data_IF_064120925644
#
_entry.id   IF_064120925644
#
_cell.length_a   1.000
_cell.length_b   1.000
_cell.length_c   1.000
_cell.angle_alpha   90.00
_cell.angle_beta   90.00
_cell.angle_gamma   90.00
#
_symmetry.space_group_name_H-M   'P 1'
#
loop_
_entity.id
_entity.type
_entity.pdbx_description
1 polymer ?
#
# COMPACT_ATOMS: atom_id res chain seq x y z
N UNK A 1 6.99 -12.13 3.45
CA UNK A 1 6.87 -11.98 2.28
C UNK A 1 7.26 -10.41 1.13
N UNK A 2 7.92 -9.73 1.13
CA UNK A 2 8.18 -8.31 1.47
C UNK A 2 7.55 -7.96 -0.32
N UNK A 3 8.13 -8.98 -1.15
CA UNK A 3 8.02 -8.43 -2.69
C UNK A 3 6.28 -9.43 -3.05
N UNK A 4 5.67 -9.79 -2.57
CA UNK A 4 4.34 -10.67 -2.90
C UNK A 4 3.58 -9.81 -3.10
N UNK A 5 3.20 -8.96 -2.80
CA UNK A 5 1.48 -8.11 -2.47
C UNK A 5 2.26 -6.80 -3.40
N UNK A 6 1.39 -6.43 -4.10
CA UNK A 6 0.86 -5.46 -5.06
C UNK A 6 1.20 -4.07 -3.98
N UNK A 7 0.25 -4.36 -2.89
CA UNK A 7 0.45 -3.01 -1.95
C UNK A 7 0.97 -2.82 -1.05
N UNK A 8 1.36 -1.48 -0.31
CA UNK A 8 1.84 -1.52 0.81
C UNK A 8 1.52 -1.58 2.11
N UNK A 9 2.68 -1.32 2.96
CA UNK A 9 1.50 -0.99 3.96
C UNK A 9 1.12 0.21 4.33
N UNK A 10 1.08 1.44 3.86
CA UNK A 10 -0.36 2.39 3.89
C UNK A 10 -1.20 2.67 3.58
N UNK A 11 -1.38 1.44 2.43
CA UNK A 11 -2.84 1.19 2.17
C UNK A 11 -3.71 0.53 3.28
N UNK A 12 -3.10 -0.20 4.00
CA UNK A 12 -3.47 -0.90 5.31
C UNK A 12 -4.16 -0.20 6.31
N UNK A 13 -3.32 0.60 6.73
CA UNK A 13 -3.06 1.72 7.33
C UNK A 13 -4.75 2.57 7.12
N UNK A 14 -4.33 3.11 5.85
CA UNK A 14 -5.87 3.85 5.25
C UNK A 14 -6.49 3.10 5.36
N UNK A 15 -7.01 1.35 5.21
CA UNK A 15 -8.42 1.05 5.22
C UNK A 15 -8.55 1.14 7.00
N UNK A 16 -7.88 0.22 7.60
CA UNK A 16 -7.87 1.00 9.22
C UNK A 16 -8.25 2.15 9.56
N UNK A 17 -7.92 3.59 9.08
CA UNK A 17 -8.46 4.50 9.29
C UNK A 17 -9.67 4.72 8.55
N UNK A 18 -9.98 4.46 7.71
CA UNK A 18 -11.34 4.88 6.90
C UNK A 18 -12.45 3.65 7.54
N UNK A 19 -12.15 2.61 7.97
CA UNK A 19 -13.26 1.93 8.36
C UNK A 19 -13.73 2.43 9.65
N UNK A 20 -12.77 3.19 10.77
CA UNK A 20 -13.24 4.19 11.71
C UNK A 20 -14.13 5.54 11.11
N UNK A 21 -13.79 5.95 10.47
CA UNK A 21 -13.90 7.10 10.62
C UNK A 21 -15.29 7.76 9.60
N UNK A 22 -15.81 6.58 9.14
CA UNK A 22 -17.40 6.71 8.31
C UNK A 22 -16.87 7.51 7.25
N UNK A 23 -16.42 8.03 6.86
CA UNK A 23 -16.00 9.22 6.01
C UNK A 23 -17.01 8.65 4.12
N UNK A 24 -16.14 7.25 3.76
CA UNK A 24 -16.79 6.61 2.88
C UNK A 24 -17.39 5.48 3.25
N UNK A 25 -19.00 4.69 2.00
CA UNK A 25 -20.01 3.94 2.48
C UNK A 25 -18.96 2.59 2.27
N UNK A 26 -17.92 2.53 1.80
CA UNK A 26 -17.24 0.93 1.49
C UNK A 26 -17.48 -0.13 2.91
N UNK A 27 -17.64 0.44 4.05
CA UNK A 27 -18.13 -0.63 5.40
C UNK A 27 -18.72 -0.22 6.22
N UNK A 28 -19.90 0.24 6.06
CA UNK A 28 -20.84 1.09 6.39
C UNK A 28 -21.98 0.00 5.81
N UNK A 29 -22.99 -0.54 6.68
CA UNK A 29 -23.93 -1.76 7.08
C UNK A 29 -23.63 -3.01 6.75
N UNK A 30 -24.49 -4.01 7.72
CA UNK A 30 -24.03 -5.54 7.85
C UNK A 30 -24.01 -6.24 6.71
N UNK A 31 -24.87 -6.07 5.92
CA UNK A 31 -24.80 -6.88 4.68
C UNK A 31 -25.33 -5.94 3.35
N UNK A 32 -24.89 -6.65 1.98
CA UNK A 32 -25.51 -5.47 0.71
C UNK A 32 -26.81 -5.74 0.46
N UNK A 33 -27.93 -6.49 1.20
CA UNK A 33 -29.13 -6.02 1.46
C UNK A 33 -29.51 -4.59 1.88
N UNK A 34 -28.63 -4.39 3.25
CA UNK A 34 -29.33 -3.34 3.51
C UNK A 34 -28.30 -2.00 3.13
N UNK A 35 -27.03 -2.39 2.31
CA UNK A 35 -26.79 -0.95 1.49
C UNK A 35 -27.55 -0.56 0.47
N UNK A 36 -28.10 -1.85 -0.39
CA UNK A 36 -29.13 -1.81 -1.56
C UNK A 36 -30.07 -0.50 -1.46
N UNK A 37 -31.22 -1.41 0.41
CA UNK A 37 -32.47 -0.55 0.67
C UNK A 37 -31.73 1.23 1.37
N UNK A 38 -30.55 1.18 1.50
CA UNK A 38 -30.46 2.84 2.09
C UNK A 38 -29.68 3.50 0.64
N UNK A 39 -29.36 2.82 -0.58
CA UNK A 39 -28.71 3.51 -1.57
C UNK A 39 -27.65 4.04 -1.22
N UNK A 40 -26.44 3.01 -0.76
CA UNK A 40 -25.54 3.53 -0.35
C UNK A 40 -24.63 3.74 -1.52
N UNK A 41 -24.62 3.32 -2.47
CA UNK A 41 -23.50 3.06 -3.66
C UNK A 41 -23.87 4.59 -3.88
N UNK A 42 -25.21 5.54 -3.86
CA UNK A 42 -25.67 7.06 -4.64
C UNK A 42 -25.41 7.68 -3.71
N UNK A 43 -25.68 7.91 -2.33
CA UNK A 43 -25.66 8.86 -1.48
C UNK A 43 -24.24 8.96 -0.81
N UNK A 44 -23.29 7.91 -1.32
CA UNK A 44 -22.24 7.91 -0.43
C UNK A 44 -20.58 7.54 -1.55
N UNK A 45 -19.85 8.33 -0.96
CA UNK A 45 -18.36 7.93 -2.05
C UNK A 45 -17.55 6.40 -1.35
N UNK A 46 -17.13 5.91 -2.58
CA UNK A 46 -16.21 4.52 -2.16
C UNK A 46 -14.84 5.10 -2.08
N UNK A 47 -14.68 3.80 -1.01
CA UNK A 47 -13.15 4.43 -0.18
C UNK A 47 -12.43 3.95 -1.61
N UNK A 48 -12.38 3.30 -2.26
CA UNK A 48 -11.86 2.66 -3.28
C UNK A 48 -11.72 3.74 -4.72
N UNK A 49 -12.48 5.06 -4.49
CA UNK A 49 -12.13 5.83 -5.20
C UNK A 49 -11.27 7.21 -4.50
N UNK A 50 -10.61 6.90 -3.59
CA UNK A 50 -9.93 7.91 -2.78
C UNK A 50 -8.23 6.90 -3.29
N UNK A 51 -8.60 5.98 -2.91
CA UNK A 51 -7.38 4.64 -3.31
C UNK A 51 -6.51 4.69 -4.65
N UNK A 52 -7.54 4.59 -5.43
CA UNK A 52 -7.13 3.92 -7.16
C UNK A 52 -7.13 5.73 -7.87
N UNK A 53 -7.54 6.57 -7.33
CA UNK A 53 -7.12 8.28 -7.83
C UNK A 53 -6.02 8.66 -7.20
N UNK A 54 -5.21 7.90 -5.80
CA UNK A 54 -3.98 7.78 -5.72
C UNK A 54 -2.93 6.54 -5.56
N UNK A 55 -3.11 5.64 -6.49
CA UNK A 55 -2.88 4.13 -6.68
C UNK A 55 -0.93 4.16 -6.26
N UNK A 56 -0.43 5.21 -7.14
CA UNK A 56 1.11 4.98 -6.82
C UNK A 56 1.33 5.40 -5.20
N UNK A 57 0.76 6.19 -4.47
CA UNK A 57 0.80 6.21 -2.76
C UNK A 57 0.85 4.76 -2.15
N UNK A 58 0.25 3.65 -2.74
CA UNK A 58 -0.43 2.62 -2.12
C UNK A 58 0.39 1.35 -2.42
N UNK A 59 1.15 1.22 -3.97
CA UNK A 59 2.04 0.90 -4.62
C UNK A 59 2.88 -0.04 -3.73
N UNK A 60 3.68 -1.00 -3.95
CA UNK A 60 4.57 -1.74 -3.33
C UNK A 60 5.63 -1.55 -4.55
N UNK A 61 6.83 -1.11 -4.46
CA UNK A 61 7.97 -0.76 -5.87
C UNK A 61 8.33 -2.03 -5.58
N UNK A 62 8.77 -3.51 -4.76
CA UNK A 62 9.06 -4.43 -4.41
C UNK A 62 7.82 -5.60 -5.00
N UNK A 63 6.95 -5.35 -5.34
CA UNK A 63 6.54 -5.96 -6.09
C UNK A 63 6.72 -7.09 -7.45
N UNK A 64 7.05 -8.10 -7.35
CA UNK A 64 7.17 -9.20 -8.48
C UNK A 64 5.80 -9.82 -8.56
N UNK A 65 5.05 -9.36 -10.09
CA UNK A 65 3.92 -10.07 -10.57
C UNK A 65 3.74 -11.63 -10.97
N UNK A 66 5.00 -12.18 -11.15
CA UNK A 66 5.72 -13.54 -11.13
C UNK A 66 5.60 -14.37 -9.71
N UNK A 67 4.89 -14.31 -9.35
CA UNK A 67 4.68 -14.40 -7.27
C UNK A 67 3.58 -16.02 -7.75
N UNK A 68 3.40 -16.66 -8.31
CA UNK A 68 2.44 -17.83 -8.91
C UNK A 68 2.51 -19.10 -7.74
N UNK A 69 3.33 -18.62 -7.07
CA UNK A 69 3.56 -19.11 -5.63
C UNK A 69 2.75 -19.32 -4.58
N UNK A 70 2.54 -20.67 -4.03
CA UNK A 70 1.61 -20.71 -3.07
C UNK A 70 2.32 -19.92 -1.38
N UNK A 71 2.28 -18.57 -1.02
CA UNK A 71 2.68 -18.56 0.56
C UNK A 71 2.30 -19.34 1.36
N UNK A 72 3.37 -19.94 2.24
CA UNK A 72 3.35 -20.86 3.29
C UNK A 72 3.66 -19.86 4.65
N UNK A 73 2.97 -19.05 5.04
CA UNK A 73 3.71 -17.85 6.48
C UNK A 73 3.82 -18.79 7.86
N UNK A 74 4.54 -18.28 8.43
CA UNK A 74 4.72 -18.86 10.01
C UNK A 74 4.43 -18.47 10.75
N UNK A 75 2.94 -19.35 11.28
CA UNK A 75 2.63 -18.80 12.34
C UNK A 75 2.94 -19.26 13.76
N UNK A 76 4.23 -18.50 14.03
CA UNK A 76 5.08 -18.78 15.13
C UNK A 76 5.03 -17.45 15.49
N UNK A 77 4.65 -17.44 16.84
CA UNK A 77 5.06 -16.44 18.07
C UNK A 77 6.57 -15.90 17.53
N UNK A 78 7.94 -16.29 17.09
CA UNK A 78 9.14 -16.18 16.62
C UNK A 78 9.37 -15.28 15.43
N UNK A 79 8.12 -15.18 14.67
CA UNK A 79 8.45 -14.73 13.45
C UNK A 79 6.85 -13.85 13.25
N UNK A 80 6.22 -13.37 14.03
CA UNK A 80 5.24 -12.55 14.24
C UNK A 80 5.40 -11.36 15.20
N UNK A 81 5.62 -10.31 14.37
CA UNK A 81 5.93 -8.85 15.14
C UNK A 81 4.72 -7.85 15.31
N UNK A 82 4.85 -7.67 16.36
CA UNK A 82 3.97 -6.36 16.66
C UNK A 82 3.82 -5.42 15.62
N UNK A 83 2.53 -5.15 15.04
CA UNK A 83 2.58 -4.48 14.19
C UNK A 83 3.09 -3.06 14.72
N UNK A 84 4.13 -2.10 14.72
CA UNK A 84 4.25 -1.01 15.63
C UNK A 84 3.32 0.04 15.24
N UNK A 85 3.22 -0.03 13.81
CA UNK A 85 3.01 1.58 12.90
C UNK A 85 1.82 1.74 12.83
N UNK A 86 0.95 0.61 13.24
CA UNK A 86 -0.76 0.97 13.47
C UNK A 86 -0.61 0.65 15.03
N UNK A 87 -0.29 0.10 15.79
CA UNK A 87 -0.82 -0.17 17.05
C UNK A 87 0.32 1.14 18.11
N UNK A 88 1.40 1.78 17.57
CA UNK A 88 1.86 2.68 18.47
C UNK A 88 2.13 3.65 17.45
N UNK A 89 1.40 3.65 16.48
CA UNK A 89 1.60 5.43 15.92
C UNK A 89 1.65 6.74 16.26
N UNK A 90 1.11 6.78 17.45
CA UNK A 90 0.64 8.37 18.31
C UNK A 90 1.97 8.58 19.48
N UNK A 91 2.72 7.73 19.69
CA UNK A 91 3.81 7.75 20.05
C UNK A 91 5.06 8.62 19.79
N UNK A 92 5.52 9.91 20.31
CA UNK A 92 6.41 10.80 19.62
C UNK A 92 7.49 10.32 19.33
N UNK A 93 7.86 9.44 20.87
CA UNK A 93 9.26 9.13 20.92
C UNK A 93 9.58 7.94 19.23
N UNK A 94 8.31 7.16 19.39
CA UNK A 94 8.94 5.91 18.07
C UNK A 94 8.12 6.72 16.21
N UNK A 95 7.50 7.59 16.34
CA UNK A 95 7.55 8.10 15.49
C UNK A 95 8.63 8.55 14.50
N UNK A 96 9.19 9.38 15.20
CA UNK A 96 10.68 9.93 14.97
C UNK A 96 11.60 8.66 14.15
N UNK A 97 11.38 7.54 14.77
CA UNK A 97 12.57 6.19 14.38
C UNK A 97 11.81 5.58 13.09
N UNK A 98 10.60 5.42 12.65
CA UNK A 98 9.90 5.22 12.28
C UNK A 98 10.47 4.63 10.70
N UNK A 99 10.84 5.46 10.04
CA UNK A 99 11.38 5.81 8.82
C UNK A 99 13.11 4.65 8.80
N UNK A 100 12.82 3.41 8.41
CA UNK A 100 13.96 2.79 8.29
C UNK A 100 14.62 3.58 7.50
N UNK A 101 16.28 3.26 7.62
CA UNK A 101 17.02 4.17 6.86
C UNK A 101 17.43 3.05 6.08
N UNK A 102 16.81 1.55 5.83
CA UNK A 102 16.96 0.54 4.99
C UNK A 102 15.80 1.10 4.03
N UNK A 103 14.83 1.35 4.50
CA UNK A 103 13.67 2.07 4.11
C UNK A 103 14.08 3.12 2.63
N UNK A 104 14.53 4.17 3.93
CA UNK A 104 15.11 5.43 2.54
C UNK A 104 16.42 5.16 1.88
N UNK A 105 17.18 4.01 2.31
CA UNK A 105 18.04 3.83 1.41
C UNK A 105 17.41 3.04 0.18
N UNK A 106 16.42 1.90 -0.04
CA UNK A 106 16.16 1.40 -1.01
C UNK A 106 15.47 2.50 -1.68
N UNK A 107 14.68 3.46 -1.60
CA UNK A 107 14.08 4.36 -2.14
C UNK A 107 14.73 5.21 -3.11
N UNK A 108 15.93 5.47 -2.62
CA UNK A 108 17.11 6.43 -3.14
C UNK A 108 17.55 5.21 -4.01
N UNK A 109 17.77 4.18 -3.70
CA UNK A 109 18.33 3.17 -5.10
C UNK A 109 16.87 2.59 -6.28
N UNK A 110 15.65 3.08 -5.90
CA UNK A 110 14.46 2.93 -6.64
C UNK A 110 14.31 3.77 -7.62
N UNK A 111 14.75 4.96 -6.99
CA UNK A 111 14.84 6.46 -7.64
C UNK A 111 16.13 6.33 -8.98
N UNK A 112 17.36 5.73 -8.82
CA UNK A 112 18.48 5.64 -9.30
C UNK A 112 18.26 4.62 -10.64
N UNK A 113 17.67 3.70 -10.22
CA UNK A 113 17.00 2.68 -11.46
C UNK A 113 16.31 3.12 -12.30
N UNK A 114 15.36 3.74 -11.94
CA UNK A 114 14.02 4.63 -12.81
C UNK A 114 14.66 5.39 -13.49
N UNK A 115 16.18 6.85 -12.99
CA UNK A 115 16.40 7.02 -13.67
C UNK A 115 17.95 6.51 -15.00
N UNK A 116 18.02 5.17 -14.71
CA UNK A 116 18.78 4.57 -15.35
C UNK A 116 18.30 3.78 -16.43
N UNK A 117 16.93 3.67 -16.19
CA UNK A 117 16.16 3.03 -17.02
C UNK A 117 15.88 3.69 -17.90
N UNK A 118 15.33 5.00 -17.86
CA UNK A 118 15.03 6.33 -18.63
C UNK A 118 15.95 6.78 -19.52
N UNK A 119 17.48 7.01 -19.16
CA UNK A 119 18.42 7.21 -19.78
C UNK A 119 18.89 5.88 -21.05
N UNK A 120 18.85 4.88 -20.76
CA UNK A 120 18.75 3.77 -21.35
C UNK A 120 17.76 3.81 -21.98
N UNK A 121 16.84 4.22 -22.26
CA UNK A 121 15.42 4.34 -23.45
C UNK A 121 16.06 5.73 -24.14
N UNK A 122 16.68 6.49 -23.80
CA UNK A 122 16.70 7.87 -24.48
C UNK A 122 18.02 7.62 -25.34
N UNK A 123 19.02 6.59 -24.83
CA UNK A 123 20.27 6.42 -25.35
C UNK A 123 19.57 5.32 -26.59
N UNK A 124 19.02 4.56 -26.23
CA UNK A 124 18.37 3.55 -28.03
C UNK A 124 17.49 4.29 -28.49
N UNK A 125 16.78 5.22 -28.29
CA UNK A 125 16.36 6.15 -29.62
C UNK A 125 17.33 6.74 -30.30
N UNK A 126 18.26 7.87 -29.63
CA UNK A 126 19.31 8.24 -30.32
C UNK A 126 20.35 7.27 -30.86
N UNK A 127 20.35 6.18 -30.84
CA UNK A 127 21.10 5.09 -32.00
C UNK A 127 20.26 4.38 -32.61
N UNK A 128 18.79 4.90 -33.06
CA UNK A 128 17.86 4.25 -34.14
C UNK A 128 17.82 5.21 -34.84
N UNK A 129 17.97 6.32 -34.60
CA UNK A 129 17.80 7.68 -35.88
C UNK A 129 18.84 7.96 -36.78
#
# INVERSE_FOLDING_TARGET
>A
FPTAFEFNERLLLTILDHLYSCRFGTFLYNCESARDQHEVRKKTVSLWSLVNSKSDTYLNPFYTPESGRVLYPVASMRHLELWVTYYIRWNPRIRHQQQSPVEQRYKELLALRDEYLKKLEELQRSDSS
#
